data_IF_098550277519
#
_entry.id   IF_098550277519
#
_cell.length_a   1.000
_cell.length_b   1.000
_cell.length_c   1.000
_cell.angle_alpha   90.00
_cell.angle_beta   90.00
_cell.angle_gamma   90.00
#
_symmetry.space_group_name_H-M   'P 1'
#
loop_
_entity.id
_entity.type
_entity.pdbx_description
1 polymer ?
#
# COMPACT_ATOMS: atom_id res chain seq x y z
N UNK A 1 8.97 31.83 -10.94
CA UNK A 1 8.72 30.82 -11.45
C UNK A 1 9.04 29.11 -11.25
N UNK A 2 8.23 28.59 -10.30
CA UNK A 2 8.65 27.49 -9.91
C UNK A 2 8.10 26.48 -10.74
N UNK A 3 9.13 25.80 -11.51
CA UNK A 3 9.28 24.13 -12.43
C UNK A 3 9.14 23.45 -11.33
N UNK A 4 7.66 22.76 -10.90
CA UNK A 4 7.96 21.64 -10.00
C UNK A 4 7.67 20.28 -11.24
N UNK A 5 8.49 20.28 -11.82
CA UNK A 5 8.92 19.31 -12.32
C UNK A 5 9.62 18.15 -12.11
N UNK A 6 9.20 16.70 -11.89
CA UNK A 6 10.14 15.54 -10.95
C UNK A 6 9.23 15.08 -9.51
N UNK A 7 8.71 14.21 -9.31
CA UNK A 7 9.02 12.80 -9.83
C UNK A 7 7.85 12.05 -9.30
N UNK A 8 6.89 11.84 -10.88
CA UNK A 8 5.67 11.11 -11.03
C UNK A 8 5.75 9.38 -10.85
N UNK A 9 5.11 8.30 -10.79
CA UNK A 9 5.01 7.28 -10.91
C UNK A 9 4.34 7.09 -12.29
N UNK A 10 4.61 6.97 -13.44
CA UNK A 10 3.98 6.44 -14.29
C UNK A 10 2.95 5.33 -14.05
N UNK A 11 1.71 5.72 -14.18
CA UNK A 11 0.42 4.64 -14.24
C UNK A 11 0.81 3.20 -14.61
N UNK A 12 1.07 2.80 -15.76
CA UNK A 12 1.43 1.52 -15.87
C UNK A 12 2.84 0.81 -15.29
N UNK A 13 3.77 1.90 -14.63
CA UNK A 13 4.72 1.31 -13.77
C UNK A 13 4.07 0.64 -12.41
N UNK A 14 3.02 1.93 -11.98
CA UNK A 14 2.54 1.77 -10.81
C UNK A 14 1.91 0.34 -10.78
N UNK A 15 0.99 -0.08 -11.69
CA UNK A 15 -0.06 -1.16 -11.93
C UNK A 15 1.05 -2.12 -11.87
N UNK A 16 1.52 -2.60 -13.21
CA UNK A 16 2.78 -3.61 -13.10
C UNK A 16 3.38 -3.88 -12.05
N UNK A 17 3.89 -2.87 -10.68
CA UNK A 17 4.28 -3.18 -9.48
C UNK A 17 3.06 -3.92 -8.31
N UNK A 18 2.28 -3.30 -8.57
CA UNK A 18 0.99 -4.19 -7.90
C UNK A 18 0.43 -5.21 -8.28
N UNK A 19 0.46 -5.57 -9.40
CA UNK A 19 -0.13 -7.08 -9.75
C UNK A 19 1.24 -8.05 -9.68
N UNK A 20 2.25 -7.40 -9.62
CA UNK A 20 3.36 -8.57 -9.68
C UNK A 20 3.63 -8.81 -8.03
N UNK A 21 3.34 -7.35 -7.28
CA UNK A 21 3.12 -7.64 -5.78
C UNK A 21 1.60 -8.62 -5.27
N UNK A 22 0.63 -8.86 -6.47
CA UNK A 22 -0.70 -9.81 -5.87
C UNK A 22 0.34 -11.14 -6.33
N UNK A 23 1.16 -11.34 -6.99
CA UNK A 23 1.86 -12.63 -7.55
C UNK A 23 2.24 -13.04 -6.74
N UNK A 24 3.13 -12.22 -5.85
CA UNK A 24 4.56 -12.44 -5.23
C UNK A 24 3.43 -12.87 -3.70
N UNK A 25 2.44 -12.32 -3.56
CA UNK A 25 1.68 -12.72 -2.47
C UNK A 25 1.03 -13.83 -2.15
N UNK A 26 0.48 -13.90 -3.75
CA UNK A 26 0.25 -15.74 -4.07
C UNK A 26 1.06 -17.09 -4.11
N UNK A 27 2.33 -16.20 -4.21
CA UNK A 27 3.35 -18.00 -4.35
C UNK A 27 3.78 -17.85 -2.60
N UNK A 28 3.88 -16.82 -1.57
CA UNK A 28 4.59 -17.10 -1.02
C UNK A 28 3.83 -16.88 0.59
N UNK A 29 2.30 -16.69 0.05
CA UNK A 29 1.59 -17.27 1.28
C UNK A 29 1.16 -18.44 1.62
N UNK A 30 1.31 -19.87 0.66
CA UNK A 30 1.05 -20.90 1.18
C UNK A 30 2.39 -21.32 1.99
N UNK A 31 2.88 -20.88 2.19
CA UNK A 31 4.75 -20.95 2.77
C UNK A 31 4.59 -20.01 4.06
N UNK A 32 3.73 -19.40 3.79
CA UNK A 32 3.86 -18.85 4.94
C UNK A 32 2.52 -17.86 5.55
N UNK A 33 1.75 -18.60 6.59
CA UNK A 33 0.07 -18.24 6.75
C UNK A 33 0.04 -16.85 7.29
N UNK A 34 0.44 -16.33 7.70
CA UNK A 34 0.49 -15.34 8.48
C UNK A 34 1.50 -14.04 7.96
N UNK A 35 1.32 -14.01 6.51
CA UNK A 35 2.23 -13.37 5.43
C UNK A 35 1.18 -11.92 5.53
N UNK A 36 2.31 -10.58 6.23
CA UNK A 36 1.24 -9.63 5.91
C UNK A 36 2.18 -8.60 4.82
N UNK A 37 1.69 -7.49 4.70
CA UNK A 37 2.27 -6.52 3.35
C UNK A 37 2.96 -5.41 4.33
N UNK A 38 4.26 -5.17 3.99
CA UNK A 38 4.66 -4.09 4.32
C UNK A 38 5.35 -3.10 3.33
N UNK A 39 4.89 -2.04 3.46
CA UNK A 39 5.03 -0.73 2.09
C UNK A 39 6.16 0.68 2.88
N UNK A 40 6.98 0.78 2.26
CA UNK A 40 7.98 2.11 2.12
C UNK A 40 7.10 3.08 1.34
N UNK A 41 6.48 4.13 2.05
CA UNK A 41 6.23 4.97 1.45
C UNK A 41 6.63 6.37 1.37
N UNK A 42 7.84 6.30 2.47
CA UNK A 42 8.59 7.48 2.70
C UNK A 42 8.55 8.44 1.36
N UNK A 43 9.37 7.69 0.22
CA UNK A 43 9.80 8.12 -1.08
C UNK A 43 8.93 7.94 -1.97
N UNK A 44 7.77 7.82 -1.90
CA UNK A 44 6.84 7.70 -3.09
C UNK A 44 6.42 9.01 -3.02
N UNK A 45 6.56 9.79 -3.99
CA UNK A 45 6.37 11.41 -4.06
C UNK A 45 4.84 11.38 -4.69
N UNK A 46 4.26 10.42 -6.06
CA UNK A 46 2.44 10.94 -6.49
C UNK A 46 2.59 9.48 -6.88
N UNK A 47 1.00 9.41 -6.75
CA UNK A 47 0.52 8.03 -7.43
C UNK A 47 -0.53 8.84 -7.94
N UNK A 48 -1.12 8.47 -9.13
CA UNK A 48 -2.93 8.89 -9.70
C UNK A 48 -4.03 8.86 -8.93
N UNK A 49 -4.72 9.64 -8.56
CA UNK A 49 -6.02 9.13 -7.81
C UNK A 49 -6.55 7.41 -8.61
N UNK A 50 -6.68 7.47 -9.72
CA UNK A 50 -7.16 6.75 -10.48
C UNK A 50 -6.51 5.46 -10.34
N UNK A 51 -5.31 5.44 -10.33
CA UNK A 51 -4.66 4.42 -9.69
C UNK A 51 -4.44 4.13 -8.41
N UNK A 52 -4.73 5.06 -7.43
CA UNK A 52 -5.07 4.29 -6.08
C UNK A 52 -6.29 3.75 -6.07
N UNK A 53 -7.68 4.58 -6.88
CA UNK A 53 -8.69 3.71 -6.99
C UNK A 53 -8.63 2.22 -7.35
N UNK A 54 -7.92 2.37 -8.64
CA UNK A 54 -7.63 1.09 -9.51
C UNK A 54 -7.62 -0.10 -8.39
N UNK A 55 -6.45 0.01 -7.32
CA UNK A 55 -6.13 -0.88 -6.22
C UNK A 55 -7.00 -0.90 -5.22
N UNK A 56 -7.32 -0.44 -4.83
CA UNK A 56 -8.56 -0.16 -4.06
C UNK A 56 -9.89 -1.10 -4.66
N UNK A 57 -9.87 -0.86 -5.57
CA UNK A 57 -11.07 -2.23 -6.77
C UNK A 57 -10.81 -3.12 -7.13
N UNK A 58 -9.58 -3.25 -7.46
CA UNK A 58 -9.06 -4.56 -8.28
C UNK A 58 -7.81 -5.44 -7.23
N UNK A 59 -7.05 -4.34 -7.00
CA UNK A 59 -5.94 -5.37 -5.59
C UNK A 59 -5.83 -5.61 -4.75
N UNK A 60 -6.70 -4.85 -3.73
CA UNK A 60 -6.73 -4.73 -2.39
C UNK A 60 -8.05 -6.30 -2.50
N UNK A 61 -9.09 -6.05 -2.74
CA UNK A 61 -10.22 -7.44 -2.64
C UNK A 61 -9.43 -9.11 -3.32
N UNK A 62 -9.07 -8.84 -4.31
CA UNK A 62 -8.06 -9.72 -4.61
C UNK A 62 -6.89 -10.66 -3.95
N UNK A 63 -6.19 -9.21 -3.01
CA UNK A 63 -5.44 -9.74 -2.00
C UNK A 63 -6.17 -10.36 -0.72
N UNK A 64 -7.56 -9.84 -0.43
CA UNK A 64 -8.20 -10.27 0.98
C UNK A 64 -8.53 -11.42 0.60
N UNK A 65 -8.95 -12.05 -0.82
CA UNK A 65 -9.44 -13.72 -0.64
C UNK A 65 -8.41 -14.44 -0.91
N UNK A 66 -6.65 -13.75 -1.06
CA UNK A 66 -5.56 -15.06 -0.88
C UNK A 66 -5.46 -14.97 0.39
N UNK A 67 -6.38 -14.18 1.39
CA UNK A 67 -5.73 -14.08 2.88
C UNK A 67 -4.91 -13.14 3.36
N UNK A 68 -4.90 -11.98 2.93
CA UNK A 68 -3.89 -10.94 3.21
C UNK A 68 -4.71 -9.90 4.25
N UNK A 69 -4.54 -9.84 6.05
CA UNK A 69 -5.48 -9.51 6.44
C UNK A 69 -5.04 -7.96 7.00
N UNK A 70 -3.95 -7.53 6.95
CA UNK A 70 -2.70 -6.68 7.52
C UNK A 70 -1.88 -6.04 6.20
N UNK A 71 -1.57 -4.96 6.20
CA UNK A 71 -1.29 -4.16 5.51
C UNK A 71 -1.04 -2.94 6.78
N UNK A 72 1.06 -2.70 6.20
CA UNK A 72 1.29 -1.26 7.15
C UNK A 72 2.09 -1.08 6.22
N UNK A 73 2.01 0.39 6.56
CA UNK A 73 2.72 1.80 5.54
C UNK A 73 3.34 2.12 7.09
N UNK A 74 4.76 2.49 6.07
CA UNK A 74 5.51 3.59 6.62
C UNK A 74 5.71 5.20 5.69
N UNK A 75 5.45 5.87 6.68
CA UNK A 75 5.00 7.50 5.44
C UNK A 75 5.79 8.56 6.23
N UNK A 76 6.25 9.50 5.56
CA UNK A 76 6.89 10.61 6.59
C UNK A 76 5.85 11.47 7.27
N UNK A 77 6.23 12.46 8.30
CA UNK A 77 4.91 12.69 8.85
C UNK A 77 4.61 14.44 7.98
N UNK A 78 4.23 13.97 7.16
CA UNK A 78 3.53 15.17 6.41
C UNK A 78 1.93 15.14 6.12
N UNK A 79 1.42 15.69 6.58
CA UNK A 79 0.04 16.15 6.89
C UNK A 79 -0.79 15.15 5.28
N UNK A 80 -0.24 15.67 4.38
CA UNK A 80 -0.72 15.00 3.28
C UNK A 80 -0.81 13.64 2.85
N UNK A 81 0.43 13.30 3.04
CA UNK A 81 0.33 11.24 3.13
C UNK A 81 -0.49 10.81 4.15
N UNK A 82 -0.53 11.43 4.99
CA UNK A 82 -1.54 11.03 6.27
C UNK A 82 -3.07 10.91 5.35
N UNK A 83 -3.01 12.17 4.95
CA UNK A 83 -4.51 12.51 4.19
C UNK A 83 -4.75 11.40 3.10
N UNK A 84 -3.40 10.97 2.35
CA UNK A 84 -3.78 9.88 1.45
C UNK A 84 -4.49 8.57 2.01
N UNK A 85 -3.16 8.33 3.13
CA UNK A 85 -4.01 6.93 3.70
C UNK A 85 -5.10 6.55 4.62
N UNK A 86 -5.41 7.72 5.12
CA UNK A 86 -7.01 8.11 5.45
C UNK A 86 -7.90 7.90 4.55
N UNK A 87 -7.80 8.20 3.59
CA UNK A 87 -8.76 8.17 2.33
C UNK A 87 -8.86 6.86 1.33
N UNK A 88 -7.37 5.93 1.73
CA UNK A 88 -6.92 4.38 1.19
C UNK A 88 -7.51 3.64 2.40
N UNK A 89 -7.79 4.12 3.59
CA UNK A 89 -8.54 3.10 4.33
C UNK A 89 -9.72 3.19 4.38
N UNK A 90 -10.29 4.55 4.02
CA UNK A 90 -11.95 4.70 3.91
C UNK A 90 -12.30 3.56 2.78
N UNK A 91 -11.48 3.84 1.71
CA UNK A 91 -12.11 2.87 0.53
C UNK A 91 -11.59 1.84 0.71
N UNK A 92 -11.04 1.34 1.43
CA UNK A 92 -10.84 -0.18 1.55
C UNK A 92 -11.98 -0.72 2.60
N UNK A 93 -12.95 0.14 3.09
CA UNK A 93 -14.29 -0.71 3.50
C UNK A 93 -13.83 -1.68 4.54
N UNK A 94 -12.54 -2.06 5.35
CA UNK A 94 -12.23 -2.83 6.25
C UNK A 94 -12.11 -4.21 5.84
N UNK A 95 -11.61 -4.32 4.46
CA UNK A 95 -11.66 -5.54 3.59
C UNK A 95 -10.23 -6.05 4.11
N UNK A 96 -9.40 -5.41 4.99
CA UNK A 96 -7.59 -5.59 5.58
C UNK A 96 -7.46 -4.28 6.59
N UNK A 97 -7.17 -4.71 7.77
CA UNK A 97 -6.51 -4.12 8.41
C UNK A 97 -5.27 -2.88 7.55
N UNK A 98 -5.73 -2.06 7.60
CA UNK A 98 -4.47 -0.89 6.83
C UNK A 98 -3.41 -0.06 8.69
N UNK A 99 -3.11 0.33 8.70
CA UNK A 99 -2.04 0.58 9.44
C UNK A 99 -0.90 2.06 9.23
N UNK A 100 -0.83 2.99 9.72
CA UNK A 100 0.46 4.08 9.13
C UNK A 100 1.56 4.04 10.00
N UNK A 101 2.52 4.04 9.75
CA UNK A 101 3.69 4.17 10.94
C UNK A 101 4.42 5.19 10.55
N UNK A 102 5.17 6.11 11.47
CA UNK A 102 6.90 6.64 10.95
C UNK A 102 7.74 5.63 11.09
N UNK A 103 7.19 4.74 11.66
CA UNK A 103 9.09 4.14 11.78
C UNK A 103 8.45 2.55 11.15
N UNK A 104 9.42 2.07 10.31
CA UNK A 104 9.78 0.84 10.24
C UNK A 104 9.39 -0.36 10.86
N UNK A 105 10.13 0.24 12.30
CA UNK A 105 10.25 -1.14 12.95
C UNK A 105 8.93 -1.40 13.98
N UNK A 106 7.87 -0.07 14.16
CA UNK A 106 6.85 -0.31 14.82
C UNK A 106 6.00 -0.85 13.37
N UNK A 107 5.86 -0.64 12.23
CA UNK A 107 5.21 -1.02 11.23
C UNK A 107 5.03 -2.70 11.05
N UNK A 108 6.57 -3.19 10.95
CA UNK A 108 6.46 -4.94 11.38
C UNK A 108 6.34 -5.37 12.95
N UNK A 109 6.55 -4.71 14.07
CA UNK A 109 6.18 -4.98 14.89
C UNK A 109 4.49 -5.49 15.06
N UNK A 110 3.69 -4.91 14.54
CA UNK A 110 2.35 -4.54 14.46
C UNK A 110 1.87 -5.61 13.30
N UNK A 111 2.45 -5.74 12.41
CA UNK A 111 2.24 -7.34 11.15
C UNK A 111 2.50 -8.50 11.69
N UNK A 112 3.35 -8.28 12.88
CA UNK A 112 3.07 -9.77 13.44
C UNK A 112 2.50 -9.96 14.95
N UNK A 113 1.62 -8.98 15.29
CA UNK A 113 1.21 -8.96 16.32
C UNK A 113 -0.73 -10.02 15.95
#
# INVERSE_FOLDING_TARGET
>A
MEWIGKKFIPSQKYRESEEKSLEFYREYKRRFPRLGWFVDARNVKSVSTDDMQWVTDVILPESSKLGLQKEAFVVPESAITQLVINNYKAKSGSIIEIEAFSSEREAKKWLKQ
#
